data_IF_383216514921
#
_entry.id   IF_383216514921
#
_cell.length_a   1.000
_cell.length_b   1.000
_cell.length_c   1.000
_cell.angle_alpha   90.00
_cell.angle_beta   90.00
_cell.angle_gamma   90.00
#
_symmetry.space_group_name_H-M   'P 1'
#
loop_
_entity.id
_entity.type
_entity.pdbx_description
1 polymer ?
#
# COMPACT_ATOMS: atom_id res chain seq x y z
N UNK A 1 -14.87 -0.78 6.73
CA UNK A 1 -13.39 -1.02 7.40
C UNK A 1 -12.75 -2.32 6.84
N UNK A 2 -12.97 -3.57 7.23
CA UNK A 2 -12.35 -4.81 6.49
C UNK A 2 -12.65 -4.96 4.93
N UNK A 3 -14.02 -4.59 4.57
CA UNK A 3 -14.23 -4.83 3.00
C UNK A 3 -13.78 -4.13 2.55
N UNK A 4 -13.39 -2.48 2.89
CA UNK A 4 -12.90 -1.11 1.69
C UNK A 4 -11.35 -1.84 1.77
N UNK A 5 -10.31 -2.50 2.70
CA UNK A 5 -9.15 -3.00 2.90
C UNK A 5 -8.83 -4.01 1.70
N UNK A 6 -9.73 -5.18 1.47
CA UNK A 6 -9.71 -6.38 1.08
C UNK A 6 -9.80 -5.66 -0.39
N UNK A 7 -10.64 -4.56 -0.82
CA UNK A 7 -10.58 -4.13 -2.09
C UNK A 7 -9.82 -3.34 -2.38
N UNK A 8 -9.53 -2.49 -1.60
CA UNK A 8 -7.84 -1.71 -1.95
C UNK A 8 -6.73 -2.60 -2.03
N UNK A 9 -6.65 -3.24 -1.09
CA UNK A 9 -5.11 -4.29 -1.53
C UNK A 9 -5.52 -5.01 -2.79
N UNK A 10 -6.78 -6.10 -3.27
CA UNK A 10 -7.03 -6.39 -4.31
C UNK A 10 -6.57 -5.53 -5.35
N UNK A 11 -7.33 -4.28 -5.71
CA UNK A 11 -7.07 -3.76 -6.64
C UNK A 11 -5.89 -2.97 -7.19
N UNK A 12 -4.97 -3.10 -6.02
CA UNK A 12 -3.54 -2.75 -6.00
C UNK A 12 -3.25 -3.81 -6.45
N UNK A 13 -2.97 -5.14 -5.96
CA UNK A 13 -2.57 -5.86 -6.46
C UNK A 13 -2.79 -6.46 -8.41
N UNK A 14 -3.72 -6.07 -8.55
CA UNK A 14 -4.17 -6.27 -9.90
C UNK A 14 -3.82 -5.39 -10.69
N UNK A 15 -3.48 -3.75 -10.36
CA UNK A 15 -2.94 -2.46 -11.08
C UNK A 15 -1.22 -2.78 -10.93
N UNK A 16 -0.82 -3.51 -10.04
CA UNK A 16 0.90 -3.67 -10.13
C UNK A 16 0.90 -4.99 -10.79
N UNK A 17 -0.13 -6.17 -11.06
CA UNK A 17 0.62 -7.01 -11.81
C UNK A 17 0.12 -6.96 -13.44
N UNK A 18 -0.56 -5.66 -13.93
CA UNK A 18 -1.01 -5.77 -15.05
C UNK A 18 0.08 -4.72 -15.62
N UNK A 19 1.31 -3.67 -14.39
CA UNK A 19 1.78 -2.89 -15.20
C UNK A 19 3.06 -4.21 -15.16
N UNK A 20 3.74 -5.04 -13.90
CA UNK A 20 4.62 -5.95 -14.59
C UNK A 20 4.65 -6.81 -15.49
N UNK A 21 3.56 -7.01 -16.04
CA UNK A 21 3.01 -7.60 -17.43
C UNK A 21 3.78 -7.19 -18.21
N UNK A 22 3.96 -6.13 -18.10
CA UNK A 22 4.64 -5.44 -19.58
C UNK A 22 5.95 -5.23 -19.23
N UNK A 23 7.11 -6.06 -18.43
CA UNK A 23 7.90 -6.74 -18.25
C UNK A 23 8.62 -8.05 -17.84
N UNK A 24 7.59 -8.55 -17.70
CA UNK A 24 7.81 -10.11 -17.01
C UNK A 24 6.62 -10.85 -17.43
N UNK A 25 6.96 -12.61 -17.49
CA UNK A 25 5.88 -13.34 -17.76
C UNK A 25 4.65 -13.44 -16.50
N UNK A 26 3.42 -13.67 -16.58
CA UNK A 26 2.45 -13.46 -16.05
C UNK A 26 2.54 -14.15 -14.60
N UNK A 27 2.98 -15.45 -14.19
CA UNK A 27 2.67 -16.20 -13.26
C UNK A 27 4.25 -15.24 -12.14
N UNK A 28 5.63 -14.73 -12.69
CA UNK A 28 6.17 -13.76 -12.38
C UNK A 28 6.07 -12.53 -12.02
N UNK A 29 5.20 -11.92 -12.76
CA UNK A 29 4.13 -10.31 -12.34
C UNK A 29 3.45 -10.98 -10.73
N UNK A 30 2.44 -11.98 -11.06
CA UNK A 30 1.88 -11.99 -10.21
C UNK A 30 2.77 -12.40 -8.62
N UNK A 31 3.89 -13.18 -8.65
CA UNK A 31 4.23 -13.52 -7.66
C UNK A 31 5.35 -11.99 -7.15
N UNK A 32 5.84 -11.50 -8.14
CA UNK A 32 6.29 -10.00 -7.72
C UNK A 32 5.26 -9.32 -6.72
N UNK A 33 4.34 -8.99 -8.13
CA UNK A 33 3.21 -7.94 -6.99
C UNK A 33 3.00 -8.74 -5.71
N UNK A 34 2.88 -9.76 -5.27
CA UNK A 34 2.08 -10.31 -3.96
C UNK A 34 3.69 -10.42 -3.08
N UNK A 35 5.08 -10.27 -3.23
CA UNK A 35 6.18 -10.20 -2.91
C UNK A 35 6.80 -8.71 -2.70
N UNK A 36 6.52 -7.91 -3.12
CA UNK A 36 6.66 -6.61 -3.05
C UNK A 36 6.35 -5.71 -2.09
N UNK A 37 4.87 -5.47 -1.85
CA UNK A 37 4.56 -4.96 -1.71
C UNK A 37 2.84 -5.22 -0.16
N UNK A 38 2.63 -6.34 -0.42
CA UNK A 38 1.56 -6.45 0.19
C UNK A 38 1.72 -6.03 1.57
N UNK A 39 2.80 -6.47 2.31
CA UNK A 39 3.02 -6.25 3.69
C UNK A 39 2.96 -4.27 3.98
N UNK A 40 3.70 -3.24 3.06
CA UNK A 40 3.36 -2.13 2.95
C UNK A 40 2.14 -1.63 2.41
N UNK A 41 1.74 -2.26 1.60
CA UNK A 41 0.01 -2.29 1.65
C UNK A 41 -0.83 -2.52 3.00
N UNK A 42 -0.92 -3.04 3.17
CA UNK A 42 -1.54 -3.20 4.95
C UNK A 42 -1.45 -2.49 5.45
N UNK A 43 -0.04 -1.79 6.19
CA UNK A 43 0.20 -1.17 6.73
C UNK A 43 -0.38 0.26 6.38
N UNK A 44 0.01 0.55 5.50
CA UNK A 44 -0.80 1.59 4.76
C UNK A 44 -2.21 2.02 4.79
N UNK A 45 -3.09 0.69 4.34
CA UNK A 45 -4.23 0.82 4.45
C UNK A 45 -4.48 0.64 5.84
N UNK A 46 -3.93 0.31 6.51
CA UNK A 46 -4.33 0.33 8.59
C UNK A 46 -4.17 1.97 9.13
N UNK A 47 -3.32 2.28 8.70
CA UNK A 47 -2.78 3.55 8.98
C UNK A 47 -3.64 4.68 8.31
N UNK A 48 -4.23 4.46 7.07
CA UNK A 48 -5.19 5.86 6.96
C UNK A 48 -6.61 5.58 6.74
N UNK A 49 -6.79 3.93 7.68
CA UNK A 49 -8.11 4.20 8.19
C UNK A 49 -8.51 4.10 9.38
N UNK A 50 -7.32 4.01 10.11
CA UNK A 50 -7.15 4.82 11.94
C UNK A 50 -7.27 6.10 11.57
N UNK A 51 -6.36 6.43 10.82
CA UNK A 51 -6.64 8.10 10.97
C UNK A 51 -8.13 9.11 10.32
N UNK A 52 -8.72 8.39 9.44
CA UNK A 52 -9.99 8.29 9.16
C UNK A 52 -11.19 8.38 10.11
N UNK A 53 -11.10 7.44 10.99
CA UNK A 53 -11.74 7.14 12.31
C UNK A 53 -11.42 8.05 13.34
N UNK A 54 -10.13 8.36 13.61
CA UNK A 54 -9.46 9.06 14.72
C UNK A 54 -9.83 10.88 14.01
N UNK A 55 -9.92 11.03 13.00
CA UNK A 55 -10.29 12.30 12.41
C UNK A 55 -11.38 13.16 11.97
N UNK A 56 -12.28 11.87 11.67
CA UNK A 56 -13.59 12.24 11.27
C UNK A 56 -14.81 11.54 11.54
N UNK A 57 -14.43 10.71 12.88
CA UNK A 57 -15.09 9.75 13.71
C UNK A 57 -16.63 8.68 12.74
N UNK A 58 -15.98 8.29 11.60
CA UNK A 58 -16.32 7.28 10.48
C UNK A 58 -15.85 7.66 9.21
N UNK A 59 -16.55 6.31 8.67
CA UNK A 59 -15.71 6.40 6.86
C UNK A 59 -16.50 7.17 6.18
N UNK A 60 -15.66 8.75 6.24
CA UNK A 60 -16.46 9.73 4.89
C UNK A 60 -15.37 10.56 4.66
N UNK A 61 -14.85 10.75 3.22
CA UNK A 61 -13.89 11.06 2.29
C UNK A 61 -14.05 12.87 1.76
N UNK A 62 -13.32 13.37 2.61
CA UNK A 62 -14.03 14.72 2.55
C UNK A 62 -12.32 15.32 1.99
N UNK A 63 -12.25 16.12 1.18
CA UNK A 63 -11.03 15.80 -0.08
C UNK A 63 -10.11 16.95 0.74
N UNK A 64 -10.67 17.80 1.82
CA UNK A 64 -9.47 18.40 2.42
C UNK A 64 -8.79 17.61 3.54
N UNK A 65 -9.22 16.38 4.17
CA UNK A 65 -8.58 15.68 4.65
C UNK A 65 -7.88 14.74 3.68
N UNK A 66 -8.19 14.38 2.97
CA UNK A 66 -7.67 13.48 1.97
C UNK A 66 -6.06 13.80 1.68
N UNK A 67 -5.25 14.67 1.54
CA UNK A 67 -3.59 15.07 2.13
C UNK A 67 -3.27 14.32 3.11
N UNK A 68 -3.89 14.65 4.47
CA UNK A 68 -3.18 14.08 5.46
C UNK A 68 -3.54 12.40 5.63
N UNK A 69 -4.46 11.84 5.40
CA UNK A 69 -4.98 10.72 5.47
C UNK A 69 -3.40 9.73 4.30
N UNK A 70 -3.10 10.31 3.38
CA UNK A 70 -2.64 9.66 2.31
C UNK A 70 -1.03 9.88 2.92
N UNK A 71 -0.35 10.89 3.48
CA UNK A 71 0.34 11.05 3.74
C UNK A 71 0.71 10.03 5.21
N UNK A 72 -0.08 9.88 5.81
CA UNK A 72 -0.41 9.15 7.09
C UNK A 72 0.23 7.35 6.44
N UNK A 73 -0.51 6.74 5.27
CA UNK A 73 -0.45 5.86 4.72
C UNK A 73 1.05 5.70 4.21
N UNK A 74 1.92 7.29 3.87
CA UNK A 74 2.94 6.76 3.10
C UNK A 74 3.81 7.01 4.16
N UNK A 75 4.06 7.60 5.39
CA UNK A 75 4.60 7.35 6.84
C UNK A 75 4.77 6.54 7.38
N UNK A 76 3.46 5.55 7.60
CA UNK A 76 3.29 4.28 7.97
C UNK A 76 4.15 3.02 7.20
N UNK A 77 3.88 3.26 5.52
CA UNK A 77 4.30 1.88 5.20
C UNK A 77 5.92 2.07 4.85
N UNK A 78 6.41 3.48 4.72
CA UNK A 78 8.08 3.63 4.91
C UNK A 78 8.97 2.97 5.17
N UNK A 79 8.90 3.02 6.91
CA UNK A 79 9.54 2.71 7.30
C UNK A 79 10.24 1.04 7.30
N UNK A 80 9.02 0.44 7.35
CA UNK A 80 8.57 -0.80 6.53
C UNK A 80 9.96 -1.22 5.21
N UNK A 81 9.63 -0.38 4.34
CA UNK A 81 10.30 -0.73 2.86
C UNK A 81 11.57 -0.36 3.30
N UNK A 82 12.20 0.66 3.66
CA UNK A 82 13.79 1.49 3.75
C UNK A 82 14.10 0.09 5.01
N UNK A 83 13.81 -0.56 5.73
CA UNK A 83 14.36 -1.25 6.80
C UNK A 83 14.43 -2.73 5.82
N UNK A 84 13.62 -3.09 4.72
CA UNK A 84 13.98 -3.98 4.09
C UNK A 84 15.36 -3.52 2.96
N UNK A 85 15.31 -2.46 2.62
CA UNK A 85 16.03 -2.22 1.67
C UNK A 85 17.61 -2.43 2.15
N UNK A 86 17.84 -2.03 3.44
CA UNK A 86 18.57 -2.34 4.04
C UNK A 86 19.10 -3.46 4.65
N UNK A 87 18.22 -4.45 5.00
CA UNK A 87 18.30 -6.01 5.18
C UNK A 87 19.09 -6.51 4.34
N UNK A 88 18.53 -6.50 3.26
CA UNK A 88 18.57 -6.76 1.60
C UNK A 88 20.00 -6.50 0.96
N UNK A 89 20.87 -5.17 1.43
CA UNK A 89 21.55 -4.32 0.96
C UNK A 89 21.49 -4.21 -0.47
N UNK A 90 20.45 -4.20 -0.68
CA UNK A 90 19.81 -3.55 -2.23
C UNK A 90 19.37 -2.14 -2.01
N UNK A 91 20.30 -1.40 -3.08
CA UNK A 91 20.20 -0.03 -2.78
C UNK A 91 19.68 0.43 -4.44
N UNK A 92 18.36 1.31 -3.88
CA UNK A 92 17.79 2.04 -5.09
C UNK A 92 18.48 3.46 -5.77
N UNK A 93 19.71 2.64 -6.30
CA UNK A 93 20.76 3.65 -6.72
C UNK A 93 21.66 2.93 -8.01
#
# INVERSE_FOLDING_TARGET
MLLAMINGILTSIVLETIILLKKMNLVFAFKTALGMSVISMLIMELAMNIVDVVTMGGAYLSLKITPVILFSGWIAAAPYNYYRLKKYNVSCH
#
